data_IF_117180131524
#
_entry.id   IF_117180131524
#
_cell.length_a   1.000
_cell.length_b   1.000
_cell.length_c   1.000
_cell.angle_alpha   90.00
_cell.angle_beta   90.00
_cell.angle_gamma   90.00
#
_symmetry.space_group_name_H-M   'P 1'
#
loop_
_entity.id
_entity.type
_entity.pdbx_description
1 polymer ?
#
# COMPACT_ATOMS: atom_id res chain seq x y z
N UNK A 1 -11.04 -3.82 3.49
CA UNK A 1 -10.79 -3.71 4.94
C UNK A 1 -9.19 -4.21 5.08
N UNK A 2 -8.32 -3.66 5.83
CA UNK A 2 -7.05 -4.40 5.45
C UNK A 2 -6.96 -6.13 6.25
N UNK A 3 -6.18 -6.73 6.15
CA UNK A 3 -5.61 -8.04 6.59
C UNK A 3 -5.74 -8.21 8.27
N UNK A 4 -5.99 -8.66 8.87
CA UNK A 4 -6.52 -9.32 10.24
C UNK A 4 -4.87 -9.28 10.86
N UNK A 5 -4.37 -10.01 10.27
CA UNK A 5 -2.57 -9.90 10.63
C UNK A 5 -1.88 -9.74 9.34
N UNK A 6 -1.37 -8.57 9.03
CA UNK A 6 -0.44 -7.69 8.32
C UNK A 6 0.90 -8.27 8.56
N UNK A 7 1.78 -8.94 7.69
CA UNK A 7 2.74 -9.00 7.89
C UNK A 7 3.60 -8.02 6.85
N UNK A 8 4.44 -7.41 7.59
CA UNK A 8 5.29 -6.40 6.02
C UNK A 8 6.91 -7.02 6.60
N UNK A 9 7.67 -5.90 5.34
CA UNK A 9 9.00 -5.85 5.58
C UNK A 9 9.54 -4.77 5.23
N UNK A 10 10.84 -4.48 5.35
CA UNK A 10 10.90 -2.81 4.86
C UNK A 10 11.38 -3.60 3.49
N UNK A 11 11.60 -2.32 2.24
CA UNK A 11 11.57 -2.51 0.82
C UNK A 11 9.99 -2.98 0.26
N UNK A 12 9.23 -3.61 1.06
CA UNK A 12 8.09 -3.59 0.46
C UNK A 12 7.16 -2.84 0.36
N UNK A 13 6.57 -3.14 -0.81
CA UNK A 13 5.83 -2.02 -2.01
C UNK A 13 4.01 -2.19 -1.00
N UNK A 14 3.37 -0.87 -0.69
CA UNK A 14 1.92 -1.54 0.29
C UNK A 14 1.22 -0.24 -0.38
N UNK A 15 -0.28 -0.64 -0.58
CA UNK A 15 -1.27 0.08 -1.29
C UNK A 15 -1.86 0.77 -0.08
N UNK A 16 -2.28 2.37 0.13
CA UNK A 16 -3.59 2.62 0.87
C UNK A 16 -4.95 2.23 0.63
N UNK A 17 -5.22 1.84 1.46
CA UNK A 17 -6.79 1.52 1.51
C UNK A 17 -8.22 2.50 1.75
N UNK A 18 -7.52 3.61 2.76
CA UNK A 18 -8.01 4.40 2.73
C UNK A 18 -7.51 6.23 2.65
N UNK A 19 -8.20 7.17 2.50
CA UNK A 19 -7.75 8.74 2.35
C UNK A 19 -7.35 9.40 3.28
N UNK A 20 -6.21 9.38 3.71
CA UNK A 20 -5.55 10.05 4.84
C UNK A 20 -5.88 11.62 4.51
N UNK A 21 -5.06 11.87 3.54
CA UNK A 21 -4.79 13.27 3.22
C UNK A 21 -5.07 13.50 2.01
N UNK A 22 -5.65 14.07 1.13
CA UNK A 22 -6.16 13.74 -0.50
C UNK A 22 -5.35 15.13 -0.64
N UNK A 23 -5.18 16.37 0.32
CA UNK A 23 -4.05 17.52 -0.61
C UNK A 23 -3.08 17.06 -0.42
N UNK A 24 -2.36 16.22 0.97
CA UNK A 24 -0.97 15.64 0.40
C UNK A 24 -0.60 14.60 -1.10
N UNK A 25 -1.77 14.02 -1.11
CA UNK A 25 -1.56 12.59 -2.48
C UNK A 25 -2.17 11.57 -1.72
N UNK A 26 -2.38 11.49 0.25
CA UNK A 26 -2.36 10.07 0.76
C UNK A 26 -4.03 9.71 0.50
N UNK A 27 -4.23 9.82 -1.07
CA UNK A 27 -5.47 8.88 -1.39
C UNK A 27 -5.01 7.03 -1.23
N UNK A 28 -6.87 6.95 -1.67
CA UNK A 28 -7.38 5.35 -1.77
C UNK A 28 -5.91 4.94 -3.10
N UNK A 29 -5.54 3.92 -3.01
CA UNK A 29 -4.58 3.09 -3.97
C UNK A 29 -3.59 3.80 -4.46
N UNK A 30 -3.00 4.80 -3.50
CA UNK A 30 -1.92 5.45 -3.43
C UNK A 30 -0.85 4.10 -3.65
N UNK A 31 0.29 3.65 -3.92
CA UNK A 31 1.35 2.74 -3.56
C UNK A 31 2.61 3.62 -3.31
N UNK A 32 3.15 2.68 -1.50
CA UNK A 32 4.16 3.62 -0.35
C UNK A 32 5.14 2.22 -0.79
N UNK A 33 6.48 2.47 -0.29
CA UNK A 33 7.57 1.65 0.19
C UNK A 33 7.81 1.97 1.42
N UNK A 34 7.89 0.58 1.87
CA UNK A 34 8.30 0.77 3.85
C UNK A 34 9.69 0.67 4.02
N UNK A 35 9.63 2.16 4.31
CA UNK A 35 11.29 2.16 4.96
C UNK A 35 11.69 1.81 6.43
N UNK A 36 10.69 1.83 7.26
CA UNK A 36 10.91 1.22 8.77
C UNK A 36 9.67 1.43 8.97
N UNK A 37 9.22 -0.11 10.18
CA UNK A 37 8.59 -0.37 10.40
C UNK A 37 8.96 0.28 12.28
N UNK A 38 7.83 0.69 12.86
CA UNK A 38 7.86 1.03 14.49
C UNK A 38 6.26 0.18 15.60
N UNK A 39 6.26 0.72 16.37
CA UNK A 39 5.62 0.21 17.13
C UNK A 39 4.15 0.05 17.26
N UNK A 40 3.74 1.55 16.62
CA UNK A 40 2.37 2.52 16.36
C UNK A 40 2.32 2.98 15.31
N UNK A 41 3.50 2.92 13.94
CA UNK A 41 3.92 3.67 12.66
C UNK A 41 4.33 2.76 11.87
N UNK A 42 4.12 3.27 10.76
CA UNK A 42 5.06 2.84 9.32
C UNK A 42 5.61 4.21 8.92
N UNK A 43 6.57 3.94 8.72
CA UNK A 43 7.35 5.24 7.84
C UNK A 43 7.87 4.57 6.51
N UNK A 44 7.07 5.50 5.38
CA UNK A 44 6.74 5.13 4.23
C UNK A 44 7.30 6.24 3.21
N UNK A 45 7.69 5.66 2.31
CA UNK A 45 8.26 6.99 0.58
C UNK A 45 6.73 6.19 -0.02
N UNK A 46 6.34 7.50 -0.87
CA UNK A 46 5.45 7.46 -2.14
C UNK A 46 6.09 7.13 -2.79
N UNK A 47 5.69 5.91 -3.65
CA UNK A 47 6.43 5.38 -4.77
C UNK A 47 6.26 5.90 -6.30
N UNK A 48 5.22 6.58 -6.22
CA UNK A 48 4.23 7.47 -7.84
C UNK A 48 3.49 8.60 -7.60
N UNK A 49 3.43 9.37 -8.67
CA UNK A 49 3.07 10.34 -8.79
C UNK A 49 3.29 11.63 -8.30
N UNK A 50 2.80 12.71 -8.46
CA UNK A 50 3.78 14.17 -8.07
C UNK A 50 4.59 14.06 -6.97
N UNK A 51 4.11 13.54 -6.06
CA UNK A 51 4.84 13.74 -4.19
C UNK A 51 5.76 12.68 -3.94
N UNK A 52 6.09 11.83 -5.12
CA UNK A 52 7.01 10.70 -5.41
C UNK A 52 8.19 11.42 -4.54
N UNK A 53 8.91 10.13 -3.89
CA UNK A 53 10.22 10.61 -3.24
C UNK A 53 9.98 10.79 -1.88
N UNK A 54 8.43 11.56 -1.17
CA UNK A 54 8.07 11.89 -0.08
C UNK A 54 8.12 10.87 0.87
N UNK A 55 8.64 11.45 2.41
CA UNK A 55 8.17 10.33 3.84
C UNK A 55 7.33 11.14 4.22
N UNK A 56 6.28 10.19 4.63
CA UNK A 56 5.31 10.22 4.93
C UNK A 56 4.91 8.65 6.01
N UNK A 57 4.27 9.39 7.10
CA UNK A 57 3.90 8.49 8.29
C UNK A 57 2.90 7.81 8.68
N UNK A 58 2.53 6.50 8.74
CA UNK A 58 0.93 5.68 8.50
C UNK A 58 0.62 5.78 10.03
N UNK A 59 -0.29 5.84 10.56
CA UNK A 59 -0.75 5.66 11.65
C UNK A 59 -1.71 4.14 11.52
N UNK A 60 -2.04 3.56 12.78
CA UNK A 60 -3.25 2.96 12.26
C UNK A 60 -4.60 3.46 12.75
N UNK A 61 -5.74 2.97 11.65
CA UNK A 61 -6.82 3.60 12.02
C UNK A 61 -8.14 2.49 12.30
N UNK A 62 -8.84 3.39 12.65
CA UNK A 62 -10.37 2.22 12.66
C UNK A 62 -11.05 2.19 11.62
N UNK A 63 -11.37 1.17 11.23
CA UNK A 63 -12.33 1.22 9.86
C UNK A 63 -13.48 0.11 10.06
N UNK A 64 -14.62 0.39 9.46
CA UNK A 64 -15.68 -0.54 9.29
C UNK A 64 -15.85 -0.40 8.21
N UNK A 65 -16.25 -1.76 7.76
CA UNK A 65 -16.52 -2.38 6.36
C UNK A 65 -18.10 -1.85 5.70
N UNK A 66 -18.08 -1.47 4.63
CA UNK A 66 -19.31 -0.51 4.02
C UNK A 66 -20.66 -1.34 4.60
N UNK A 67 -20.31 -2.12 3.73
CA UNK A 67 -21.59 -3.08 3.45
C UNK A 67 -21.27 -4.93 3.64
N UNK A 68 -21.67 -5.51 4.58
CA UNK A 68 -21.20 -6.46 5.19
C UNK A 68 -22.78 -7.26 5.64
N UNK A 69 -23.25 -8.37 5.21
CA UNK A 69 -24.64 -9.19 5.68
C UNK A 69 -24.07 -9.67 7.33
N UNK A 70 -23.24 -9.11 7.83
CA UNK A 70 -22.80 -9.53 9.09
C UNK A 70 -23.85 -8.97 10.59
N UNK A 71 -24.32 -9.85 11.63
CA UNK A 71 -25.27 -9.62 12.04
C UNK A 71 -25.13 -8.43 13.45
N UNK A 72 -23.55 -7.58 13.21
CA UNK A 72 -23.24 -6.64 13.71
C UNK A 72 -22.09 -5.91 13.04
N UNK A 73 -22.12 -4.61 13.87
CA UNK A 73 -20.87 -3.87 13.01
C UNK A 73 -19.29 -4.28 13.30
N UNK A 74 -18.82 -4.75 12.48
CA UNK A 74 -17.72 -4.47 12.32
C UNK A 74 -16.34 -3.56 12.28
N UNK A 75 -15.63 -3.18 13.49
CA UNK A 75 -14.57 -2.47 13.50
C UNK A 75 -13.50 -2.91 13.55
N UNK A 76 -12.25 -2.96 12.59
CA UNK A 76 -10.88 -3.46 12.86
C UNK A 76 -9.72 -1.34 13.41
N UNK A 77 -8.90 -1.84 14.30
CA UNK A 77 -7.80 -0.78 14.19
C UNK A 77 -6.54 -1.76 13.62
N UNK A 78 -6.18 -1.24 12.76
CA UNK A 78 -5.05 -1.53 11.77
C UNK A 78 -4.53 -0.43 10.91
N UNK A 79 -3.34 -0.53 10.66
CA UNK A 79 -2.82 0.42 9.12
C UNK A 79 -3.42 -0.08 8.26
N UNK A 80 -4.14 1.36 7.57
CA UNK A 80 -4.95 0.85 6.12
C UNK A 80 -3.79 0.87 5.19
N UNK A 81 -3.46 -0.41 4.96
CA UNK A 81 -2.91 -0.78 4.36
C UNK A 81 -2.76 -2.59 3.64
N UNK A 82 -2.23 -2.73 2.50
CA UNK A 82 -2.38 -4.24 2.15
C UNK A 82 -1.07 -4.22 1.28
N UNK A 83 -0.59 -5.13 1.06
CA UNK A 83 0.64 -5.54 0.23
C UNK A 83 0.05 -5.26 -0.89
N UNK A 84 1.04 -4.85 -2.01
CA UNK A 84 0.97 -4.79 -3.32
C UNK A 84 2.23 -5.61 -3.88
N UNK A 85 1.67 -6.96 -4.43
CA UNK A 85 3.22 -7.52 -5.09
C UNK A 85 3.25 -7.12 -6.64
N UNK A 86 2.07 -6.73 -7.52
CA UNK A 86 1.99 -6.03 -8.80
C UNK A 86 1.77 -5.13 -8.97
N UNK A 87 3.27 -4.32 -9.81
CA UNK A 87 2.70 -3.15 -10.72
C UNK A 87 3.28 -3.03 -11.81
N UNK A 88 2.08 -2.47 -12.72
CA UNK A 88 2.40 -2.37 -14.09
C UNK A 88 4.45 -1.62 -14.24
N UNK A 89 4.74 -1.66 -15.37
CA UNK A 89 6.01 -1.41 -15.87
C UNK A 89 6.13 0.11 -15.94
N UNK A 90 5.32 0.69 -16.30
CA UNK A 90 5.27 2.12 -16.12
C UNK A 90 5.37 2.67 -14.75
N UNK A 91 4.54 2.15 -13.81
CA UNK A 91 4.54 2.48 -12.22
C UNK A 91 5.90 1.90 -11.66
N UNK A 92 6.43 0.92 -12.28
CA UNK A 92 8.09 0.74 -11.78
C UNK A 92 9.29 1.08 -12.17
N UNK A 93 8.66 1.83 -13.16
CA UNK A 93 10.11 2.89 -13.64
C UNK A 93 10.77 4.13 -12.74
N UNK A 94 12.25 3.98 -13.21
CA UNK A 94 12.97 4.54 -12.27
C UNK A 94 12.61 4.21 -10.66
N UNK A 95 12.46 2.73 -10.25
CA UNK A 95 12.60 2.10 -9.22
C UNK A 95 13.76 0.72 -9.19
N UNK A 96 14.08 0.51 -8.09
CA UNK A 96 15.39 -0.37 -8.18
C UNK A 96 15.32 -1.67 -7.49
N UNK A 97 15.18 -2.82 -7.72
CA UNK A 97 14.87 -4.14 -7.34
C UNK A 97 15.86 -5.66 -7.60
N UNK A 98 16.24 -5.60 -6.59
CA UNK A 98 17.25 -6.99 -6.20
C UNK A 98 16.68 -8.26 -7.15
N UNK A 99 15.25 -8.14 -6.78
CA UNK A 99 14.56 -9.41 -7.62
C UNK A 99 13.52 -9.19 -8.10
N UNK A 100 12.56 -9.16 -9.12
CA UNK A 100 11.71 -8.67 -9.63
C UNK A 100 10.42 -9.83 -10.76
N UNK A 101 9.57 -10.40 -10.75
CA UNK A 101 9.23 -11.05 -11.97
C UNK A 101 8.46 -10.23 -12.64
N UNK A 102 8.50 -10.76 -13.85
CA UNK A 102 7.40 -10.65 -14.99
C UNK A 102 6.65 -10.84 -15.55
N UNK A 103 5.50 -10.75 -15.24
CA UNK A 103 3.82 -11.46 -15.71
C UNK A 103 3.54 -10.74 -16.89
N UNK A 104 3.87 -11.57 -17.86
CA UNK A 104 3.47 -11.25 -19.64
C UNK A 104 2.31 -12.08 -19.48
N UNK A 105 0.94 -11.55 -19.47
CA UNK A 105 -0.41 -11.80 -20.55
C UNK A 105 0.26 -12.84 -21.57
N UNK A 106 0.71 -12.45 -22.07
CA UNK A 106 0.66 -12.70 -23.94
C UNK A 106 1.89 -13.00 -24.14
N UNK A 107 2.79 -14.31 -24.65
CA UNK A 107 3.74 -13.92 -25.14
C UNK A 107 4.64 -13.10 -26.47
N UNK A 108 5.13 -12.44 -25.89
CA UNK A 108 5.84 -10.93 -26.74
C UNK A 108 6.97 -11.58 -27.51
N UNK A 109 6.85 -13.02 -28.08
CA UNK A 109 7.95 -13.17 -28.92
C UNK A 109 6.85 -14.22 -30.13
N UNK A 110 7.07 -13.74 -30.89
CA UNK A 110 6.58 -14.57 -32.50
C UNK A 110 7.91 -15.36 -33.01
#
# INVERSE_FOLDING_TARGET
MPPHKLKLKISAIVMLLRNLDVKQGLCNEIRLIVRRLQNHTIDCEIATGSNKGSRIIIPRITMTPSDTFLPFKLRRHQFPIRLSFVMTINKSQGQTFERLGLLLPQPTLN
#
